data_IF_234758388124
#
_entry.id   IF_234758388124
#
_cell.length_a   1.000
_cell.length_b   1.000
_cell.length_c   1.000
_cell.angle_alpha   90.00
_cell.angle_beta   90.00
_cell.angle_gamma   90.00
#
_symmetry.space_group_name_H-M   'P 1'
#
loop_
_entity.id
_entity.type
_entity.pdbx_description
1 polymer ?
#
# COMPACT_ATOMS: atom_id res chain seq x y z
N UNK A 1 -12.01 -6.56 89.67
CA UNK A 1 -10.71 -6.54 89.92
C UNK A 1 -10.36 -8.22 89.79
N UNK A 2 -8.91 -8.32 89.40
CA UNK A 2 -8.61 -9.84 89.24
C UNK A 2 -8.42 -10.51 90.43
N UNK A 3 -8.67 -10.37 91.66
CA UNK A 3 -8.32 -11.35 92.88
C UNK A 3 -7.39 -10.81 93.66
N UNK A 4 -6.09 -9.59 92.99
CA UNK A 4 -4.88 -9.12 93.41
C UNK A 4 -5.47 -8.25 94.12
N UNK A 5 -4.26 -8.07 95.84
CA UNK A 5 -4.23 -6.57 96.24
C UNK A 5 -3.79 -5.50 95.38
N UNK A 6 -4.52 -4.34 95.12
CA UNK A 6 -3.93 -3.25 94.47
C UNK A 6 -4.71 -2.28 95.13
N UNK A 7 -4.18 -0.90 95.08
CA UNK A 7 -3.89 0.45 95.92
C UNK A 7 -2.77 0.25 97.06
N UNK A 8 -2.93 1.71 97.66
CA UNK A 8 -2.32 2.37 98.69
C UNK A 8 -0.83 1.77 98.55
N UNK A 9 -0.34 0.73 99.55
CA UNK A 9 1.06 0.80 99.47
C UNK A 9 1.31 -0.69 98.69
N UNK A 10 0.52 -1.38 98.56
CA UNK A 10 0.89 -2.64 97.55
C UNK A 10 1.43 -2.52 96.50
N UNK A 11 1.97 -1.67 95.53
CA UNK A 11 2.92 -1.29 94.56
C UNK A 11 1.93 -2.10 93.46
N UNK A 12 1.08 -2.44 93.27
CA UNK A 12 0.09 -2.61 91.89
C UNK A 12 -0.70 -1.98 91.84
N UNK A 13 -1.46 -1.44 90.40
CA UNK A 13 -2.31 -0.43 89.97
C UNK A 13 -3.43 -1.21 89.88
N UNK A 14 -4.95 -0.43 90.16
CA UNK A 14 -5.87 -1.07 90.24
C UNK A 14 -6.13 -1.53 88.72
N UNK A 15 -6.50 -2.82 88.78
CA UNK A 15 -7.19 -3.08 87.30
C UNK A 15 -5.60 -3.46 86.11
N UNK A 16 -4.29 -2.97 86.60
CA UNK A 16 -3.25 -3.40 85.95
C UNK A 16 -3.62 -4.75 85.04
N UNK A 17 -3.94 -5.98 85.74
CA UNK A 17 -3.56 -7.11 85.23
C UNK A 17 -5.45 -7.87 84.37
N UNK A 18 -6.17 -6.44 84.04
CA UNK A 18 -7.30 -6.85 82.86
C UNK A 18 -6.60 -6.26 81.81
N UNK A 19 -7.23 -7.11 80.75
CA UNK A 19 -6.67 -6.56 79.46
C UNK A 19 -7.74 -5.69 79.04
N UNK A 20 -7.78 -4.71 77.46
CA UNK A 20 -8.68 -3.84 77.20
C UNK A 20 -10.10 -4.32 76.72
N UNK A 21 -10.72 -5.48 76.96
CA UNK A 21 -11.64 -6.13 77.22
C UNK A 21 -12.41 -6.81 78.70
N UNK A 22 -11.57 -6.14 79.42
CA UNK A 22 -11.55 -5.96 80.66
C UNK A 22 -11.80 -7.68 81.63
N UNK A 23 -11.38 -8.82 80.76
CA UNK A 23 -10.66 -9.89 81.28
C UNK A 23 -9.65 -9.64 81.77
N UNK A 24 -9.32 -10.38 83.52
CA UNK A 24 -8.26 -10.77 84.24
C UNK A 24 -7.39 -11.63 83.84
N UNK A 25 -6.44 -10.99 83.03
CA UNK A 25 -4.84 -11.95 82.55
C UNK A 25 -5.47 -12.59 80.95
N UNK A 26 -6.10 -11.60 80.55
CA UNK A 26 -6.78 -11.77 79.33
C UNK A 26 -5.26 -11.54 78.11
N UNK A 27 -5.69 -11.92 76.94
CA UNK A 27 -4.89 -11.52 76.09
C UNK A 27 -5.14 -10.83 74.87
N UNK A 28 -6.37 -9.87 75.22
CA UNK A 28 -6.71 -8.52 74.46
C UNK A 28 -6.17 -7.61 74.50
N UNK A 29 -5.32 -6.82 72.86
CA UNK A 29 -4.77 -5.92 73.73
C UNK A 29 -5.46 -4.42 72.78
N UNK A 30 -5.31 -3.23 72.89
CA UNK A 30 -5.69 -2.15 71.48
C UNK A 30 -4.49 -2.44 70.62
N UNK A 31 -4.87 -2.18 69.19
CA UNK A 31 -4.41 -2.42 67.77
C UNK A 31 -3.96 -1.03 67.76
N UNK A 32 -3.54 -0.78 66.00
CA UNK A 32 -2.36 -0.38 65.66
C UNK A 32 -4.25 0.97 65.43
N UNK A 33 -5.03 0.41 65.44
CA UNK A 33 -6.24 1.16 64.88
C UNK A 33 -6.84 1.94 66.44
N UNK A 34 -6.18 1.58 67.65
CA UNK A 34 -7.14 1.92 68.35
C UNK A 34 -8.09 0.74 68.81
N UNK A 35 -8.53 -0.74 68.50
CA UNK A 35 -9.51 -0.91 68.83
C UNK A 35 -8.86 -1.83 69.83
N UNK A 36 -9.57 -3.03 70.85
CA UNK A 36 -9.60 -3.43 71.27
C UNK A 36 -9.34 -4.92 70.74
N UNK A 37 -8.67 -5.55 70.40
CA UNK A 37 -8.79 -6.99 69.62
C UNK A 37 -7.79 -8.15 70.11
N UNK A 38 -7.90 -9.30 69.35
CA UNK A 38 -7.84 -10.51 70.16
C UNK A 38 -8.21 -10.86 70.90
N UNK A 39 -7.89 -12.12 72.11
CA UNK A 39 -7.84 -12.90 73.42
C UNK A 39 -9.22 -13.23 73.02
N UNK A 40 -10.67 -12.28 73.95
CA UNK A 40 -11.97 -12.89 74.29
C UNK A 40 -13.00 -11.90 73.32
N UNK A 41 -12.11 -11.03 72.58
CA UNK A 41 -12.84 -9.97 71.75
C UNK A 41 -13.72 -10.55 70.52
N UNK A 42 -12.86 -11.27 70.25
CA UNK A 42 -13.35 -12.54 68.90
C UNK A 42 -13.49 -11.14 67.55
N UNK A 43 -12.44 -10.53 67.90
CA UNK A 43 -12.06 -9.72 66.75
C UNK A 43 -10.50 -9.77 66.48
N UNK A 44 -10.24 -10.33 65.08
CA UNK A 44 -8.84 -10.04 64.68
C UNK A 44 -8.09 -8.58 64.75
N UNK A 45 -6.65 -8.49 65.07
CA UNK A 45 -5.87 -7.54 65.01
C UNK A 45 -5.99 -6.75 64.19
N UNK A 46 -5.78 -5.27 63.78
CA UNK A 46 -5.53 -4.86 62.39
C UNK A 46 -6.89 -5.06 61.45
N UNK A 47 -7.82 -5.53 61.25
CA UNK A 47 -9.04 -6.53 61.08
C UNK A 47 -9.30 -4.93 60.06
N UNK A 48 -9.53 -3.87 60.84
CA UNK A 48 -9.87 -2.54 60.09
C UNK A 48 -9.01 -1.90 59.36
N UNK A 49 -7.42 -2.35 59.04
CA UNK A 49 -6.84 -1.77 58.38
C UNK A 49 -7.00 -2.40 56.77
N UNK A 50 -6.86 -1.17 55.66
CA UNK A 50 -6.61 -1.80 54.35
C UNK A 50 -5.24 -2.66 54.26
N UNK A 51 -5.13 -2.86 52.50
CA UNK A 51 -4.02 -3.25 52.41
C UNK A 51 -2.51 -2.32 52.57
N UNK A 52 -2.57 -1.29 52.95
CA UNK A 52 -1.25 -0.47 52.81
C UNK A 52 -1.83 -0.04 54.36
N UNK A 53 -2.39 -0.81 55.74
CA UNK A 53 -2.28 -0.33 56.76
C UNK A 53 -2.74 1.09 57.16
N UNK A 54 -3.55 1.22 56.50
CA UNK A 54 -4.74 2.42 57.06
C UNK A 54 -5.76 1.85 57.83
N UNK A 55 -6.16 2.44 58.84
CA UNK A 55 -7.31 2.49 59.84
C UNK A 55 -8.65 2.59 59.32
N UNK A 56 -9.54 1.97 58.45
CA UNK A 56 -10.56 2.26 58.07
C UNK A 56 -10.43 3.05 56.78
N UNK A 57 -9.40 2.27 55.95
CA UNK A 57 -8.71 2.66 54.81
C UNK A 57 -9.54 1.95 53.37
N UNK A 58 -9.12 2.54 52.46
CA UNK A 58 -9.85 1.96 51.22
C UNK A 58 -9.02 1.82 49.83
N UNK A 59 -7.71 1.04 50.59
CA UNK A 59 -7.02 0.87 49.58
C UNK A 59 -7.40 -0.87 49.59
N UNK A 60 -7.14 -1.56 47.96
CA UNK A 60 -7.95 -3.06 48.42
C UNK A 60 -6.23 -3.63 47.33
N UNK A 61 -6.53 -4.88 47.50
CA UNK A 61 -5.72 -5.61 46.58
C UNK A 61 -6.28 -6.04 45.05
N UNK A 62 -5.72 -5.31 44.33
CA UNK A 62 -6.29 -5.75 42.75
C UNK A 62 -6.00 -6.58 41.95
N UNK A 63 -6.11 -6.96 40.80
CA UNK A 63 -6.41 -8.29 40.60
C UNK A 63 -4.66 -8.84 40.01
N UNK A 64 -3.85 -7.51 39.82
CA UNK A 64 -2.24 -8.06 39.95
C UNK A 64 -1.66 -8.67 41.31
N UNK A 65 -2.44 -8.31 42.65
CA UNK A 65 -1.76 -8.60 43.65
C UNK A 65 -1.11 -7.66 44.32
N UNK A 66 -1.75 -6.14 43.75
CA UNK A 66 -0.61 -4.98 44.44
C UNK A 66 -2.00 -4.02 45.19
N UNK A 67 -1.74 -3.80 46.19
CA UNK A 67 -1.96 -3.04 47.09
C UNK A 67 -2.35 -1.72 46.74
N UNK A 68 -3.53 -1.18 45.77
CA UNK A 68 -4.04 0.02 45.05
C UNK A 68 -5.36 0.83 45.72
N UNK A 69 -5.36 1.69 45.17
CA UNK A 69 -6.58 2.64 45.92
C UNK A 69 -6.20 3.51 47.07
N UNK A 70 -6.95 3.97 47.79
CA UNK A 70 -7.07 4.83 48.77
C UNK A 70 -5.76 5.91 48.86
N UNK A 71 -5.29 5.39 50.08
CA UNK A 71 -4.11 6.32 50.35
C UNK A 71 -2.86 5.62 49.71
N UNK A 72 -2.89 4.96 48.74
CA UNK A 72 -1.75 4.34 48.20
C UNK A 72 -0.87 5.19 46.93
N UNK A 73 -1.61 6.05 46.75
CA UNK A 73 -1.46 7.12 45.40
C UNK A 73 -0.96 5.99 44.19
N UNK A 74 -1.54 4.69 43.87
CA UNK A 74 -1.65 3.75 43.00
C UNK A 74 -2.72 3.48 42.41
N UNK A 75 -3.03 3.53 41.20
CA UNK A 75 -4.32 2.94 40.46
C UNK A 75 -4.65 1.19 40.18
N UNK A 76 -5.45 1.21 41.00
CA UNK A 76 -5.81 -0.31 40.72
C UNK A 76 -5.87 -0.62 39.56
N UNK A 77 -5.03 -2.12 39.06
CA UNK A 77 -4.60 -2.61 38.02
C UNK A 77 -3.82 -1.85 37.15
N UNK A 78 -3.15 -0.74 37.28
CA UNK A 78 -2.15 0.29 36.76
C UNK A 78 -1.06 -0.51 35.78
N UNK A 79 -0.79 -1.81 36.75
CA UNK A 79 -0.04 -2.91 36.38
C UNK A 79 -0.45 -3.77 35.14
N UNK A 80 -1.42 -3.74 34.77
CA UNK A 80 -2.09 -4.44 33.89
C UNK A 80 -1.82 -4.00 31.93
N UNK A 81 -1.56 -4.86 31.34
CA UNK A 81 -1.71 -4.34 30.17
C UNK A 81 -2.81 -4.02 29.14
N UNK A 82 -3.31 -3.63 28.19
CA UNK A 82 -4.33 -3.49 27.35
C UNK A 82 -5.25 -4.36 27.36
N UNK A 83 -4.18 -6.26 27.50
CA UNK A 83 -5.24 -7.36 27.65
C UNK A 83 -5.30 -7.74 28.58
N UNK A 84 -5.42 -6.70 30.04
CA UNK A 84 -5.75 -7.61 31.16
C UNK A 84 -4.36 -8.26 31.66
N UNK A 85 -3.14 -7.99 31.28
CA UNK A 85 -2.37 -9.29 31.70
C UNK A 85 -1.58 -8.90 32.70
N UNK A 86 -1.08 -8.66 34.10
CA UNK A 86 -0.21 -8.14 35.17
C UNK A 86 1.18 -7.96 34.24
N UNK A 87 1.15 -7.14 34.20
CA UNK A 87 2.83 -6.66 34.05
C UNK A 87 3.23 -7.30 32.54
N UNK A 88 2.28 -7.60 31.73
CA UNK A 88 1.94 -8.18 30.59
C UNK A 88 2.93 -6.93 29.36
N UNK A 89 2.86 -7.61 28.27
CA UNK A 89 3.24 -6.69 27.31
C UNK A 89 2.44 -6.10 26.28
N UNK A 90 1.41 -6.46 26.28
CA UNK A 90 0.26 -5.92 25.20
C UNK A 90 -0.07 -4.63 25.26
N UNK A 91 -0.16 -3.86 24.11
CA UNK A 91 -0.08 -2.51 23.89
C UNK A 91 -1.21 -2.19 22.85
N UNK A 92 -1.56 -0.91 22.82
CA UNK A 92 -2.66 -0.76 21.77
C UNK A 92 -1.60 0.06 21.22
N UNK A 93 -2.39 -0.49 19.61
CA UNK A 93 -1.61 -0.22 18.61
C UNK A 93 -1.87 1.05 17.76
N UNK A 94 -1.59 1.82 16.21
CA UNK A 94 -1.88 3.40 16.03
C UNK A 94 -3.51 3.15 15.84
N UNK A 95 -4.03 1.79 15.54
CA UNK A 95 -5.44 1.56 15.58
C UNK A 95 -6.39 1.55 16.43
N UNK A 96 -5.61 1.51 17.92
CA UNK A 96 -6.53 1.80 19.02
C UNK A 96 -6.79 0.12 19.44
N UNK A 97 -6.50 -0.44 18.51
CA UNK A 97 -6.14 -1.66 18.58
C UNK A 97 -5.08 -2.73 19.98
N UNK A 98 -5.91 -3.77 21.15
CA UNK A 98 -4.49 -3.99 21.99
C UNK A 98 -3.68 -5.20 20.93
N UNK A 99 -2.86 -5.06 21.18
CA UNK A 99 -2.17 -5.75 20.03
C UNK A 99 -0.50 -6.46 21.14
N UNK A 100 -0.43 -7.48 20.11
CA UNK A 100 1.19 -7.74 20.78
C UNK A 100 1.04 -9.16 22.15
N UNK A 101 2.12 -8.76 22.92
CA UNK A 101 1.40 -10.02 24.34
C UNK A 101 1.49 -10.82 23.90
N UNK A 102 0.15 -11.45 24.69
CA UNK A 102 -0.51 -12.85 24.63
C UNK A 102 -1.74 -12.73 23.92
N UNK A 103 -1.97 -11.18 23.19
CA UNK A 103 -3.30 -11.11 22.19
C UNK A 103 -3.31 -12.22 21.18
N UNK A 104 -2.43 -12.82 20.30
CA UNK A 104 -2.03 -13.29 19.19
C UNK A 104 -2.47 -11.91 18.07
N UNK A 105 -2.69 -10.91 18.11
CA UNK A 105 -2.23 -10.04 17.05
C UNK A 105 -1.08 -9.33 17.09
N UNK A 106 -0.87 -8.82 15.45
CA UNK A 106 0.29 -8.05 15.49
C UNK A 106 0.04 -6.68 15.89
N UNK A 107 1.02 -5.93 16.08
CA UNK A 107 0.64 -4.66 15.83
C UNK A 107 0.94 -3.76 14.76
N UNK A 108 -0.69 -3.10 14.07
CA UNK A 108 -1.33 -2.57 12.97
C UNK A 108 -1.52 -3.58 11.42
N UNK A 109 -1.76 -4.38 12.24
CA UNK A 109 -2.25 -5.66 11.56
C UNK A 109 -3.51 -5.24 10.59
N UNK A 110 -4.22 -4.27 11.09
CA UNK A 110 -5.44 -3.59 10.43
C UNK A 110 -4.98 -2.52 9.90
N UNK A 111 -3.89 -2.14 9.40
CA UNK A 111 -3.63 -0.66 8.61
C UNK A 111 -3.48 -1.79 7.53
N UNK A 112 -4.37 -0.74 6.03
CA UNK A 112 -3.19 -1.34 4.75
C UNK A 112 -2.34 -0.36 4.28
N UNK A 113 -1.85 -0.32 2.96
CA UNK A 113 -0.86 -0.13 2.82
C UNK A 113 -0.01 1.03 3.08
N UNK A 114 -1.20 1.78 3.11
CA UNK A 114 -1.06 3.81 3.38
C UNK A 114 -1.13 4.35 4.27
N UNK A 115 -1.29 3.21 5.37
CA UNK A 115 -1.11 3.17 6.99
C UNK A 115 -2.72 3.53 7.62
N UNK A 116 -3.47 3.58 7.13
CA UNK A 116 -4.62 3.71 7.07
C UNK A 116 -5.37 2.64 7.95
N UNK A 117 -6.17 3.15 9.24
CA UNK A 117 -6.77 2.13 9.77
C UNK A 117 -7.98 1.64 9.36
N UNK A 118 -7.99 0.17 9.37
CA UNK A 118 -8.96 -0.48 8.43
C UNK A 118 -9.27 0.15 6.66
N UNK A 119 -8.60 0.77 6.39
CA UNK A 119 -8.51 1.66 5.25
C UNK A 119 -8.25 0.48 4.02
N UNK A 120 -8.50 0.45 2.97
CA UNK A 120 -9.28 -0.20 1.42
C UNK A 120 -7.75 -0.01 0.82
N UNK A 121 -6.67 0.51 0.96
CA UNK A 121 -5.57 0.47 0.09
C UNK A 121 -4.97 -0.85 -0.17
N UNK A 122 -4.45 -1.52 -1.21
CA UNK A 122 -3.69 -2.57 -1.50
C UNK A 122 -2.38 -2.37 -2.16
N UNK A 123 -1.56 -3.23 -2.06
CA UNK A 123 -0.66 -3.31 -2.73
C UNK A 123 -0.78 -3.52 -4.50
N UNK A 124 -0.28 -3.14 -5.88
CA UNK A 124 -0.97 -3.73 -6.93
C UNK A 124 -0.12 -4.93 -7.44
N UNK A 125 -0.08 -4.68 -8.80
CA UNK A 125 0.82 -5.83 -9.29
C UNK A 125 2.22 -5.03 -9.50
N UNK A 126 2.36 -3.71 -9.43
CA UNK A 126 3.94 -3.18 -9.48
C UNK A 126 4.20 -2.78 -8.13
N UNK A 127 3.29 -3.42 -6.95
CA UNK A 127 4.01 -3.04 -5.92
C UNK A 127 3.66 -1.94 -5.37
N UNK A 128 3.06 -0.78 -5.59
CA UNK A 128 2.59 0.60 -5.41
C UNK A 128 1.07 0.24 -4.40
N UNK A 129 1.25 1.23 -3.32
CA UNK A 129 -0.24 1.08 -2.71
C UNK A 129 -0.99 2.09 -3.40
N UNK A 130 -1.96 1.42 -3.49
CA UNK A 130 -3.13 1.99 -4.55
C UNK A 130 -4.01 1.79 -3.71
N UNK A 131 -5.58 2.04 -4.63
CA UNK A 131 -7.10 2.41 -4.11
C UNK A 131 -6.64 3.34 -2.79
N UNK A 132 -8.54 3.46 -1.99
CA UNK A 132 -8.36 3.77 -0.77
C UNK A 132 -8.42 5.19 -0.59
N UNK A 133 -7.27 5.57 0.24
CA UNK A 133 -6.87 7.24 0.38
C UNK A 133 -4.99 6.91 -0.40
N UNK A 134 -4.75 6.20 -0.82
CA UNK A 134 -3.39 6.30 -0.92
C UNK A 134 -3.18 7.43 -2.20
N UNK A 135 -4.42 7.71 -2.89
CA UNK A 135 -4.23 8.88 -4.05
C UNK A 135 -3.86 8.51 -5.55
N UNK A 136 -3.42 6.69 -5.48
CA UNK A 136 -3.37 6.09 -6.57
C UNK A 136 -3.99 4.93 -7.06
N UNK A 137 -3.99 5.43 -8.40
CA UNK A 137 -5.26 3.93 -9.39
C UNK A 137 -4.35 2.76 -9.42
N UNK A 138 -4.97 1.92 -8.83
CA UNK A 138 -4.30 0.39 -9.26
C UNK A 138 -3.63 0.32 -10.13
N UNK A 139 -2.55 -0.20 -10.65
CA UNK A 139 -1.67 -0.39 -12.00
C UNK A 139 -1.68 0.72 -13.06
N UNK A 140 -1.53 2.12 -12.45
CA UNK A 140 -1.30 3.81 -13.97
C UNK A 140 -0.07 3.28 -14.11
N UNK A 141 0.94 2.64 -13.15
CA UNK A 141 2.11 1.90 -13.57
C UNK A 141 2.72 1.59 -15.01
N UNK A 142 1.42 0.62 -14.91
CA UNK A 142 1.78 -0.12 -16.26
C UNK A 142 1.84 0.22 -17.20
N UNK A 143 2.41 0.24 -18.69
CA UNK A 143 2.84 0.29 -19.65
C UNK A 143 1.41 -0.23 -20.55
N UNK A 144 1.02 -0.22 -22.00
CA UNK A 144 0.51 -0.60 -22.66
C UNK A 144 0.67 -2.03 -22.88
N UNK A 145 1.61 -2.36 -22.55
CA UNK A 145 2.28 -4.17 -22.73
C UNK A 145 2.02 -4.40 -21.29
N UNK A 146 1.39 -3.94 -20.59
CA UNK A 146 1.46 -4.46 -19.17
C UNK A 146 2.47 -4.23 -18.19
N UNK A 147 3.47 -3.62 -18.55
CA UNK A 147 5.10 -4.19 -17.75
C UNK A 147 4.85 -2.72 -16.77
N UNK A 148 5.34 -2.64 -15.62
CA UNK A 148 5.48 -1.99 -14.53
C UNK A 148 6.20 -0.88 -14.84
N UNK A 149 6.36 0.23 -14.61
CA UNK A 149 7.22 1.27 -15.55
C UNK A 149 7.08 0.97 -16.49
N UNK A 150 6.96 0.65 -17.27
CA UNK A 150 7.56 0.33 -18.79
C UNK A 150 7.71 1.31 -19.33
N UNK A 151 7.98 1.47 -20.62
CA UNK A 151 8.53 2.22 -21.71
C UNK A 151 7.55 2.35 -22.63
N UNK A 152 6.54 1.49 -22.91
CA UNK A 152 5.96 1.33 -24.06
C UNK A 152 4.37 1.84 -23.90
N UNK A 153 4.31 2.02 -25.17
CA UNK A 153 3.23 3.38 -25.58
C UNK A 153 2.19 3.23 -26.95
N UNK A 154 0.72 3.64 -26.71
CA UNK A 154 0.21 3.36 -27.80
C UNK A 154 0.92 4.54 -29.03
N UNK A 155 1.03 3.99 -30.09
CA UNK A 155 1.88 4.72 -31.22
C UNK A 155 0.78 5.48 -31.70
N UNK A 156 0.56 6.27 -32.97
CA UNK A 156 -0.28 6.95 -33.68
C UNK A 156 -1.86 5.96 -34.45
N UNK A 157 -1.06 5.07 -34.34
CA UNK A 157 -1.81 3.78 -34.83
C UNK A 157 -2.73 2.79 -33.75
N UNK A 158 -2.65 3.49 -32.82
CA UNK A 158 -3.36 2.68 -31.32
C UNK A 158 -2.73 1.69 -31.22
N UNK A 159 -1.13 1.02 -31.75
CA UNK A 159 -0.98 -0.14 -31.32
C UNK A 159 -0.03 0.23 -30.60
N UNK A 160 0.30 -0.75 -29.82
CA UNK A 160 1.30 -1.23 -28.02
C UNK A 160 2.82 -0.91 -28.94
N UNK A 161 3.24 0.00 -28.48
CA UNK A 161 4.97 -0.41 -29.58
C UNK A 161 5.99 0.42 -28.87
N UNK A 162 7.16 0.03 -28.81
CA UNK A 162 8.57 0.42 -28.27
C UNK A 162 8.39 -0.31 -26.70
N UNK A 163 9.05 -0.23 -25.82
CA UNK A 163 9.27 -0.84 -24.70
C UNK A 163 10.18 -2.04 -25.17
N UNK A 164 9.40 -3.26 -24.24
CA UNK A 164 9.73 -4.58 -24.35
C UNK A 164 8.85 -5.30 -25.37
N UNK A 165 7.98 -4.37 -26.35
CA UNK A 165 6.59 -5.07 -27.18
C UNK A 165 7.52 -5.98 -27.98
N UNK A 166 8.48 -5.58 -28.64
CA UNK A 166 9.52 -6.06 -29.78
C UNK A 166 8.77 -5.57 -30.91
N UNK A 167 7.65 -4.35 -30.96
CA UNK A 167 7.23 -3.81 -32.14
C UNK A 167 7.99 -2.41 -32.00
N UNK A 168 8.30 -2.06 -33.36
CA UNK A 168 8.91 -0.34 -33.32
C UNK A 168 7.40 0.34 -33.42
N UNK A 169 8.01 1.35 -33.14
CA UNK A 169 6.69 2.55 -32.92
C UNK A 169 6.59 3.17 -34.42
N UNK A 170 4.78 3.19 -35.07
CA UNK A 170 3.93 3.77 -36.14
C UNK A 170 4.93 2.69 -37.17
N UNK A 171 5.19 0.98 -37.22
CA UNK A 171 6.03 0.31 -38.06
C UNK A 171 4.40 0.10 -38.99
N UNK A 172 3.42 -0.01 -38.44
CA UNK A 172 2.19 -0.35 -39.09
C UNK A 172 1.56 1.35 -40.38
N UNK A 173 2.23 2.23 -40.16
CA UNK A 173 2.09 3.03 -40.96
C UNK A 173 2.71 2.98 -42.59
N UNK A 174 2.07 3.05 -43.56
CA UNK A 174 2.51 3.16 -45.25
C UNK A 174 3.38 4.65 -44.94
N UNK A 175 3.85 4.65 -46.34
CA UNK A 175 4.63 5.84 -46.93
C UNK A 175 3.89 7.05 -46.74
N UNK A 176 2.72 6.52 -47.24
CA UNK A 176 1.76 7.83 -46.70
C UNK A 176 1.22 8.27 -45.13
N UNK A 177 2.00 7.81 -44.53
CA UNK A 177 1.69 7.84 -43.05
C UNK A 177 -0.03 7.38 -42.63
N UNK A 178 -0.60 6.40 -43.67
CA UNK A 178 -1.74 5.98 -43.30
C UNK A 178 -1.63 4.59 -42.50
N UNK A 179 -2.01 4.93 -41.02
CA UNK A 179 -2.03 3.13 -40.37
C UNK A 179 -2.64 1.85 -40.92
N UNK A 180 -2.04 1.12 -41.22
CA UNK A 180 -2.25 0.06 -42.20
C UNK A 180 -2.77 -0.05 -43.63
N UNK A 181 -1.88 1.23 -43.82
CA UNK A 181 -2.25 1.18 -45.16
C UNK A 181 -1.30 0.73 -46.39
N UNK A 182 -1.98 0.90 -47.51
CA UNK A 182 -1.00 -0.03 -48.47
C UNK A 182 -0.63 1.02 -49.80
N UNK A 183 0.00 1.97 -49.21
CA UNK A 183 0.66 2.74 -50.21
C UNK A 183 2.41 2.19 -49.89
N UNK A 184 3.00 2.20 -50.95
CA UNK A 184 4.59 1.53 -51.50
C UNK A 184 4.99 3.06 -52.06
N UNK A 185 6.97 2.60 -51.80
CA UNK A 185 7.37 2.93 -52.39
C UNK A 185 7.84 2.22 -53.37
N UNK A 186 7.49 3.55 -54.83
CA UNK A 186 8.02 2.92 -56.08
C UNK A 186 9.27 2.86 -56.70
N UNK A 187 9.62 2.66 -57.64
CA UNK A 187 10.72 2.16 -58.42
C UNK A 187 11.39 3.59 -58.34
N UNK A 188 10.92 4.54 -58.58
CA UNK A 188 10.86 6.50 -58.55
C UNK A 188 11.32 6.59 -57.21
N UNK A 189 11.20 6.22 -56.40
CA UNK A 189 11.64 6.48 -54.39
C UNK A 189 9.78 7.35 -54.22
N UNK A 190 9.03 7.28 -55.02
CA UNK A 190 7.77 7.97 -54.39
C UNK A 190 6.84 7.05 -54.01
N UNK A 191 5.69 7.60 -52.78
CA UNK A 191 5.00 7.27 -52.44
C UNK A 191 3.71 6.82 -53.25
N UNK A 192 3.40 5.82 -53.68
CA UNK A 192 2.63 5.46 -54.34
C UNK A 192 1.51 4.42 -53.98
N UNK A 193 0.03 4.14 -54.93
CA UNK A 193 -0.88 3.29 -54.18
C UNK A 193 -1.41 3.61 -53.29
N UNK A 194 -2.54 3.04 -52.47
CA UNK A 194 -3.24 2.80 -51.08
C UNK A 194 -4.01 4.89 -51.84
N UNK A 195 -3.64 5.37 -50.51
CA UNK A 195 -4.62 7.10 -49.88
C UNK A 195 -3.24 8.13 -51.00
N UNK A 196 -2.31 7.71 -51.59
CA UNK A 196 -1.00 8.50 -51.85
C UNK A 196 -1.73 9.35 -52.67
N UNK A 197 -2.93 9.20 -53.88
CA UNK A 197 -2.82 9.66 -54.74
C UNK A 197 -2.27 9.66 -56.32
N UNK A 198 -1.15 8.74 -55.81
CA UNK A 198 -0.10 8.16 -57.21
C UNK A 198 -0.01 7.10 -57.14
N UNK A 199 -0.44 6.58 -58.75
CA UNK A 199 -0.17 5.11 -59.24
C UNK A 199 1.10 4.96 -59.30
N UNK A 200 1.82 3.53 -59.03
CA UNK A 200 2.75 2.85 -58.87
C UNK A 200 3.68 3.06 -60.07
N UNK A 201 4.73 3.96 -60.08
CA UNK A 201 5.40 4.05 -61.39
C UNK A 201 4.79 5.24 -62.31
N UNK A 202 3.96 6.04 -61.94
CA UNK A 202 3.62 7.41 -62.68
C UNK A 202 4.65 8.13 -62.98
N UNK A 203 5.52 7.87 -62.26
CA UNK A 203 6.47 9.19 -62.92
C UNK A 203 7.67 8.56 -63.72
N UNK A 204 7.27 7.04 -64.39
CA UNK A 204 8.43 6.47 -65.12
C UNK A 204 8.33 6.66 -66.50
N UNK A 205 9.00 7.10 -67.34
CA UNK A 205 8.95 7.43 -68.96
C UNK A 205 8.80 6.05 -69.16
N UNK A 206 8.14 5.85 -70.74
CA UNK A 206 8.30 4.67 -71.44
C UNK A 206 9.04 3.46 -71.59
N UNK A 207 10.32 3.95 -71.21
CA UNK A 207 11.71 2.90 -71.17
C UNK A 207 11.48 2.75 -69.93
N UNK A 208 11.29 3.07 -68.98
CA UNK A 208 10.96 2.61 -67.51
C UNK A 208 12.15 3.73 -66.71
N UNK A 209 12.67 4.84 -67.11
CA UNK A 209 13.75 5.69 -66.32
C UNK A 209 12.55 6.56 -65.54
N UNK A 210 12.94 6.72 -64.25
CA UNK A 210 11.85 7.72 -63.10
C UNK A 210 12.31 8.89 -63.88
N UNK A 211 11.06 9.94 -64.07
CA UNK A 211 11.52 11.22 -64.94
C UNK A 211 11.84 11.45 -65.91
N UNK A 212 11.75 9.97 -66.76
CA UNK A 212 12.68 10.23 -68.00
C UNK A 212 11.87 11.36 -69.01
N UNK A 213 12.77 11.61 -70.46
CA UNK A 213 11.65 12.38 -71.25
C UNK A 213 11.41 10.97 -72.06
N UNK A 214 11.42 10.08 -72.44
CA UNK A 214 10.96 9.12 -73.40
C UNK A 214 9.43 8.91 -73.39
N UNK A 215 8.94 8.60 -74.30
CA UNK A 215 7.35 8.92 -74.84
C UNK A 215 7.05 8.04 -75.61
N UNK A 216 6.30 7.50 -76.19
CA UNK A 216 5.56 6.79 -77.37
C UNK A 216 5.33 7.90 -78.17
N UNK A 217 6.12 7.65 -79.32
CA UNK A 217 5.86 7.84 -80.73
C UNK A 217 4.42 7.59 -81.47
N UNK A 218 4.42 8.63 -82.50
CA UNK A 218 2.99 8.20 -83.70
C UNK A 218 2.84 7.03 -83.71
N UNK A 219 4.21 6.14 -83.80
CA UNK A 219 4.09 4.14 -83.90
C UNK A 219 3.81 3.36 -83.15
N UNK A 220 3.72 3.91 -81.57
CA UNK A 220 3.64 3.82 -80.59
C UNK A 220 4.74 2.95 -79.79
N UNK A 221 5.70 3.64 -80.78
CA UNK A 221 7.45 2.55 -79.94
C UNK A 221 7.94 3.99 -78.77
N UNK A 222 8.18 3.62 -77.83
CA UNK A 222 9.02 4.38 -76.89
C UNK A 222 10.36 5.10 -77.32
N UNK A 223 10.28 6.44 -77.71
CA UNK A 223 11.34 7.37 -78.21
C UNK A 223 11.70 8.11 -77.50
N UNK A 224 13.19 8.99 -77.68
CA UNK A 224 13.30 9.94 -76.87
C UNK A 224 13.75 9.75 -75.82
N UNK A 225 14.46 10.72 -75.30
CA UNK A 225 15.03 10.12 -73.58
C UNK A 225 16.36 9.56 -73.56
N UNK A 226 16.44 7.95 -72.94
CA UNK A 226 17.51 7.25 -73.07
C UNK A 226 17.02 6.03 -73.84
N UNK A 227 15.92 5.86 -74.42
CA UNK A 227 15.52 4.86 -75.35
C UNK A 227 16.45 4.32 -76.77
N UNK A 228 17.48 5.37 -76.64
CA UNK A 228 18.24 5.28 -77.99
C UNK A 228 17.62 5.32 -79.46
N UNK A 229 16.07 5.37 -79.51
CA UNK A 229 15.14 5.81 -80.15
C UNK A 229 14.58 7.06 -80.69
N UNK A 230 15.11 7.42 -81.98
CA UNK A 230 14.89 8.26 -82.45
C UNK A 230 12.68 8.34 -82.88
N UNK A 231 12.20 9.71 -82.15
CA UNK A 231 10.66 9.48 -82.22
C UNK A 231 10.20 9.84 -84.01
N UNK A 232 9.26 8.62 -84.35
CA UNK A 232 8.45 8.96 -85.71
C UNK A 232 9.97 8.38 -86.77
N UNK A 233 11.01 7.47 -86.15
CA UNK A 233 11.81 7.20 -87.13
C UNK A 233 11.57 5.52 -87.99
N UNK A 234 10.23 5.58 -87.69
CA UNK A 234 9.71 3.83 -88.16
C UNK A 234 9.05 4.59 -88.92
N UNK A 235 8.09 5.96 -89.23
CA UNK A 235 7.16 6.49 -90.09
C UNK A 235 7.62 6.47 -91.87
N UNK A 236 7.71 5.15 -92.67
CA UNK A 236 7.61 5.92 -94.05
C UNK A 236 8.12 7.25 -95.02
N UNK A 237 7.98 7.37 -96.16
CA UNK A 237 7.44 8.97 -96.65
C UNK A 237 5.89 8.90 -97.27
N UNK A 238 4.98 7.71 -96.69
CA UNK A 238 3.99 7.87 -97.17
C UNK A 238 3.09 8.10 -95.36
N UNK A 239 3.69 7.96 -94.65
CA UNK A 239 3.36 8.18 -93.12
C UNK A 239 2.73 7.32 -92.72
N UNK A 240 3.26 5.86 -93.04
CA UNK A 240 2.73 4.54 -92.58
C UNK A 240 3.70 4.05 -91.73
N UNK A 241 3.31 3.76 -90.13
CA UNK A 241 4.22 3.33 -89.13
C UNK A 241 5.07 2.12 -89.87
N UNK A 242 6.53 1.58 -89.99
CA UNK A 242 7.07 0.27 -90.36
C UNK A 242 6.54 0.16 -92.13
N UNK A 243 6.47 1.32 -92.54
CA UNK A 243 6.25 1.24 -94.17
C UNK A 243 7.72 0.88 -94.21
N UNK A 244 7.17 0.45 -95.86
CA UNK A 244 8.36 0.14 -96.61
C UNK A 244 8.85 1.19 -98.44
N UNK A 245 7.52 2.61 -98.00
CA UNK A 245 7.43 3.28 -98.96
C UNK A 245 9.01 4.09 -98.90
N UNK A 246 10.02 4.25 -99.99
CA UNK A 246 11.77 5.00 -100.18
C UNK A 246 10.98 6.35 -100.96
#
# INVERSE_FOLDING_TARGET
TCGVCSGGSSGHTANSDQDCNEVCFGDAFIDDCGICSEGDTGLDANADQDCNGVCDGTALIDDCGVCAGGDTGLDANADQDCNGVCNGSAALDDCGICAEGNTGLNANADQDCNDDCFGEAVLDDCGECSEGNSGHTSNSDKDCAGECFGDAALDDCEVCSGGSTGHEVNSDKDCNEDCFGEAVIDDCGECSEGNSGHSFNADQDCYGDCFGEAGYDTCGVCSGGNSDHEADSDIDCAGDCFGVAI
#
